data_IF_858869999010
#
_entry.id   IF_858869999010
#
_cell.length_a   1.000
_cell.length_b   1.000
_cell.length_c   1.000
_cell.angle_alpha   90.00
_cell.angle_beta   90.00
_cell.angle_gamma   90.00
#
_symmetry.space_group_name_H-M   'P 1'
#
loop_
_entity.id
_entity.type
_entity.pdbx_description
1 polymer ?
#
# COMPACT_ATOMS: atom_id res chain seq x y z
N UNK A 1 -6.28 30.76 -7.66
CA UNK A 1 -6.32 30.18 -6.36
C UNK A 1 -8.20 30.21 -6.54
N UNK A 2 -8.55 29.14 -5.84
CA UNK A 2 -10.07 29.06 -5.73
C UNK A 2 -10.60 30.22 -4.57
N UNK A 3 -11.86 30.77 -4.04
CA UNK A 3 -11.69 31.51 -3.22
C UNK A 3 -12.64 30.14 -2.15
N UNK A 4 -12.32 30.37 -0.52
CA UNK A 4 -12.73 29.74 0.19
C UNK A 4 -13.06 30.16 1.46
N UNK A 5 -13.77 30.13 2.44
CA UNK A 5 -13.72 30.15 3.97
C UNK A 5 -14.03 29.03 4.84
N UNK A 6 -13.51 29.34 5.62
CA UNK A 6 -13.36 27.83 6.73
C UNK A 6 -14.80 28.37 7.51
N UNK A 7 -15.48 26.78 7.70
CA UNK A 7 -17.22 27.38 8.67
C UNK A 7 -16.81 27.34 10.01
N UNK A 8 -17.58 28.25 10.23
CA UNK A 8 -17.70 28.14 11.96
C UNK A 8 -17.93 26.78 12.95
N UNK A 9 -16.93 26.83 13.75
CA UNK A 9 -17.20 25.24 14.65
C UNK A 9 -15.74 24.25 14.02
N UNK A 10 -15.27 24.79 12.52
CA UNK A 10 -14.53 23.87 12.01
C UNK A 10 -12.79 24.24 12.41
N UNK A 11 -11.64 23.76 12.11
CA UNK A 11 -11.11 22.35 11.86
C UNK A 11 -11.83 21.72 13.44
N UNK A 12 -12.31 20.61 13.38
CA UNK A 12 -12.60 19.32 14.51
C UNK A 12 -11.52 18.38 14.12
N UNK A 13 -10.76 18.63 15.24
CA UNK A 13 -9.40 17.76 15.83
C UNK A 13 -9.82 16.43 16.49
N UNK A 14 -9.24 15.41 15.76
CA UNK A 14 -9.62 14.03 16.97
C UNK A 14 -8.36 13.61 17.24
N UNK A 15 -7.70 13.07 18.08
CA UNK A 15 -6.58 11.75 18.51
C UNK A 15 -7.31 10.76 18.99
N UNK A 16 -6.78 10.38 17.94
CA UNK A 16 -6.81 8.82 18.09
C UNK A 16 -5.86 7.95 18.92
N UNK A 17 -5.76 6.63 19.21
CA UNK A 17 -4.75 5.59 19.96
C UNK A 17 -3.28 5.89 19.11
N UNK A 18 -2.49 5.86 19.58
CA UNK A 18 -0.68 5.84 19.23
C UNK A 18 -0.67 7.27 17.99
N UNK A 19 -1.63 8.59 19.10
CA UNK A 19 -0.84 9.79 18.28
C UNK A 19 -1.53 9.84 16.99
N UNK A 20 -2.21 8.86 16.37
CA UNK A 20 -2.84 9.01 14.98
C UNK A 20 -3.77 10.33 15.33
N UNK A 21 -3.67 11.42 14.13
CA UNK A 21 -4.38 12.79 14.15
C UNK A 21 -5.77 11.83 13.18
N UNK A 22 -6.85 13.04 13.20
CA UNK A 22 -8.04 12.65 12.13
C UNK A 22 -8.29 13.96 12.33
N UNK A 23 -8.45 14.56 11.04
CA UNK A 23 -9.14 15.86 11.06
C UNK A 23 -10.21 16.53 10.08
N UNK A 24 -11.26 17.15 10.26
CA UNK A 24 -12.33 17.16 9.15
C UNK A 24 -12.30 19.09 9.21
N UNK A 25 -12.35 19.43 8.34
CA UNK A 25 -12.56 20.93 7.67
C UNK A 25 -13.46 20.98 6.84
N UNK A 26 -13.44 21.67 7.26
CA UNK A 26 -15.34 21.97 6.08
C UNK A 26 -15.32 23.71 5.52
N UNK A 27 -15.38 23.58 4.14
CA UNK A 27 -14.62 24.96 3.68
C UNK A 27 -16.20 25.46 2.70
N UNK A 28 -16.95 26.50 2.95
CA UNK A 28 -17.46 27.10 1.82
C UNK A 28 -16.89 27.85 1.03
N UNK A 29 -17.15 27.69 -0.39
CA UNK A 29 -16.80 28.23 -1.48
C UNK A 29 -18.39 28.35 -2.26
N UNK A 30 -18.19 29.87 -3.35
CA UNK A 30 -19.28 29.62 -4.69
C UNK A 30 -19.23 28.33 -4.98
N UNK A 31 -20.72 27.74 -5.56
CA UNK A 31 -21.15 26.68 -5.85
C UNK A 31 -20.26 25.75 -7.23
N UNK A 32 -20.11 27.25 -7.98
CA UNK A 32 -19.15 27.00 -9.40
C UNK A 32 -17.68 26.83 -9.56
N UNK A 33 -17.24 27.10 -8.20
CA UNK A 33 -16.13 26.77 -7.71
C UNK A 33 -15.18 25.43 -6.94
N UNK A 34 -16.15 24.88 -6.62
CA UNK A 34 -16.39 23.97 -5.66
C UNK A 34 -15.29 22.60 -5.82
N UNK A 35 -15.39 22.25 -7.86
CA UNK A 35 -14.56 21.26 -8.12
C UNK A 35 -12.84 22.11 -7.81
N UNK A 36 -12.56 23.56 -8.36
CA UNK A 36 -11.25 24.17 -8.93
C UNK A 36 -10.70 23.74 -6.56
N UNK A 37 -11.96 24.50 -5.77
CA UNK A 37 -11.34 23.87 -3.90
C UNK A 37 -11.24 22.41 -4.05
N UNK A 38 -11.83 21.50 -4.48
CA UNK A 38 -12.09 20.32 -4.14
C UNK A 38 -10.46 19.95 -4.66
N UNK A 39 -10.06 20.74 -5.81
CA UNK A 39 -8.99 19.69 -6.82
C UNK A 39 -7.44 20.68 -5.86
N UNK A 40 -7.54 21.92 -5.65
CA UNK A 40 -6.41 22.32 -4.66
C UNK A 40 -5.93 21.70 -3.14
N UNK A 41 -7.25 21.62 -2.39
CA UNK A 41 -7.10 21.06 -1.21
C UNK A 41 -7.07 19.48 -1.09
N UNK A 42 -7.38 18.46 -1.76
CA UNK A 42 -7.63 16.91 -1.74
C UNK A 42 -6.84 16.56 -3.62
N UNK A 43 -6.62 17.47 -4.18
CA UNK A 43 -5.73 16.80 -5.33
C UNK A 43 -4.43 16.59 -5.23
N UNK A 44 -3.66 16.02 -6.33
CA UNK A 44 -1.99 15.52 -6.05
C UNK A 44 -1.67 15.24 -4.69
N UNK A 45 -2.67 14.16 -4.21
CA UNK A 45 -2.12 13.50 -3.04
C UNK A 45 -2.47 14.65 -1.47
N UNK A 46 -3.44 15.48 -1.88
CA UNK A 46 -3.52 16.68 -0.75
C UNK A 46 -2.65 17.32 0.00
N UNK A 47 -3.17 18.28 0.06
CA UNK A 47 -2.80 19.13 0.78
C UNK A 47 -2.45 18.82 2.29
N UNK A 48 -1.52 19.78 3.03
CA UNK A 48 -0.81 19.01 4.12
C UNK A 48 -2.01 19.98 5.27
N UNK A 49 -2.02 19.36 6.25
CA UNK A 49 -2.88 20.03 7.25
C UNK A 49 -2.50 21.67 7.36
N UNK A 50 -3.00 22.98 7.57
CA UNK A 50 -2.46 24.05 7.15
C UNK A 50 -2.40 24.30 8.83
N UNK A 51 -3.08 24.01 10.00
CA UNK A 51 -2.81 24.35 11.40
C UNK A 51 -1.80 24.34 11.91
N UNK A 52 -1.22 22.26 11.78
CA UNK A 52 -0.28 21.87 11.98
C UNK A 52 0.46 20.90 10.93
N UNK A 53 1.75 21.80 10.42
CA UNK A 53 2.15 21.60 9.37
C UNK A 53 3.46 20.11 9.79
N UNK A 54 3.81 20.04 11.06
CA UNK A 54 4.69 19.55 11.65
C UNK A 54 4.41 18.33 11.91
N UNK A 55 2.86 17.77 12.30
CA UNK A 55 2.58 17.02 12.40
C UNK A 55 2.40 15.80 10.90
N UNK A 56 2.34 16.18 9.90
CA UNK A 56 2.65 15.66 8.53
C UNK A 56 1.28 15.20 8.37
N UNK A 57 0.02 15.48 8.63
CA UNK A 57 -1.76 15.40 8.77
C UNK A 57 -1.71 15.73 6.84
N UNK A 58 -2.02 15.01 6.21
CA UNK A 58 -2.70 15.57 4.66
C UNK A 58 -4.06 15.03 4.46
N UNK A 59 -4.76 16.05 3.86
CA UNK A 59 -6.22 15.14 3.01
C UNK A 59 -5.91 13.87 2.11
N UNK A 60 -6.59 13.24 3.11
CA UNK A 60 -6.90 11.81 2.28
C UNK A 60 -8.34 11.33 1.74
N UNK A 61 -8.91 12.14 1.87
CA UNK A 61 -10.26 12.66 1.61
C UNK A 61 -10.77 13.59 1.04
N UNK A 62 -11.91 14.12 0.41
CA UNK A 62 -12.95 15.42 0.24
C UNK A 62 -14.47 15.12 -0.42
N UNK A 63 -15.40 15.60 0.07
CA UNK A 63 -16.67 15.25 -0.53
C UNK A 63 -17.41 17.02 -0.40
N UNK A 64 -17.94 17.01 -1.48
CA UNK A 64 -18.88 18.16 -1.85
C UNK A 64 -20.84 18.42 -1.23
N UNK A 65 -20.90 19.00 -0.78
CA UNK A 65 -22.33 19.44 -0.36
C UNK A 65 -22.69 20.49 -0.85
N UNK A 66 -23.89 20.73 -1.32
CA UNK A 66 -24.79 21.88 -1.80
C UNK A 66 -25.46 22.95 -0.66
N UNK A 67 -25.11 23.40 -0.74
CA UNK A 67 -25.41 24.59 0.33
C UNK A 67 -25.76 26.19 0.01
N UNK A 68 -27.23 26.73 1.22
CA UNK A 68 -27.79 27.71 -0.34
C UNK A 68 -28.71 27.77 -0.77
N UNK A 69 -29.44 28.39 -1.52
CA UNK A 69 -31.08 28.39 -2.33
C UNK A 69 -30.21 27.85 -3.85
N UNK A 70 -31.30 26.94 -3.65
CA UNK A 70 -31.23 26.29 -4.90
C UNK A 70 -31.58 27.26 -5.93
N UNK A 71 -30.95 27.65 -7.25
CA UNK A 71 -31.30 28.68 -8.29
C UNK A 71 -31.94 27.19 -9.43
N UNK A 72 -33.33 27.80 -9.28
CA UNK A 72 -33.74 26.24 -9.91
C UNK A 72 -33.81 27.34 -12.01
N UNK A 73 -32.90 26.89 -12.53
CA UNK A 73 -32.67 26.66 -14.30
C UNK A 73 -34.25 25.84 -14.37
N UNK A 74 -35.04 27.12 -15.47
CA UNK A 74 -36.01 25.82 -15.71
C UNK A 74 -35.72 25.23 -17.13
N UNK A 75 -34.37 25.74 -17.15
CA UNK A 75 -34.11 25.11 -18.97
C UNK A 75 -32.52 24.14 -18.91
N UNK A 76 -32.52 23.88 -17.54
CA UNK A 76 -31.17 22.75 -17.16
C UNK A 76 -31.54 21.76 -16.28
N UNK A 77 -31.37 20.58 -16.50
CA UNK A 77 -31.64 19.42 -15.58
C UNK A 77 -30.68 19.28 -14.32
N UNK A 78 -29.65 20.01 -14.03
CA UNK A 78 -28.69 20.33 -13.25
C UNK A 78 -29.39 21.75 -12.14
N UNK A 79 -29.37 20.41 -11.16
CA UNK A 79 -29.49 21.64 -9.54
C UNK A 79 -28.21 22.37 -9.67
N UNK A 80 -28.38 23.71 -9.33
CA UNK A 80 -27.58 24.86 -9.15
C UNK A 80 -27.67 25.24 -7.60
N UNK A 81 -26.74 25.97 -6.99
CA UNK A 81 -26.94 26.29 -5.44
C UNK A 81 -25.92 27.49 -5.36
N UNK A 82 -26.37 28.30 -4.54
CA UNK A 82 -25.61 29.61 -4.38
C UNK A 82 -23.53 29.15 -3.77
N UNK A 83 -23.98 28.09 -2.95
CA UNK A 83 -22.47 27.60 -2.54
C UNK A 83 -22.57 26.52 -2.48
N UNK A 84 -21.21 25.78 -2.51
CA UNK A 84 -20.99 24.60 -2.11
C UNK A 84 -19.99 24.95 -0.22
N UNK A 85 -20.22 23.15 0.50
CA UNK A 85 -19.58 22.92 1.51
C UNK A 85 -18.47 22.08 1.10
N UNK A 86 -17.09 21.75 0.90
CA UNK A 86 -16.30 21.09 0.88
C UNK A 86 -15.78 20.58 2.17
N UNK A 87 -16.53 19.24 2.15
CA UNK A 87 -15.62 18.49 3.62
C UNK A 87 -14.51 17.73 3.52
N UNK A 88 -13.52 18.39 4.11
CA UNK A 88 -11.90 17.76 3.52
C UNK A 88 -11.45 17.02 4.76
N UNK A 89 -11.21 15.62 4.81
CA UNK A 89 -10.70 14.84 5.78
C UNK A 89 -9.39 14.62 5.71
N UNK A 90 -8.36 14.93 6.73
CA UNK A 90 -7.51 14.97 7.23
C UNK A 90 -6.79 13.33 8.13
N UNK A 91 -5.78 13.62 7.76
CA UNK A 91 -4.92 12.16 8.76
C UNK A 91 -3.78 11.83 8.74
N UNK A 92 -2.97 11.07 9.70
CA UNK A 92 -1.61 11.29 9.64
C UNK A 92 -1.23 9.82 9.65
N UNK A 93 -1.94 8.62 9.22
CA UNK A 93 -2.27 7.36 8.88
C UNK A 93 -1.59 7.51 7.20
N UNK A 94 -1.06 8.53 6.77
CA UNK A 94 -1.25 8.63 5.33
C UNK A 94 -0.32 8.59 4.81
N UNK A 95 -0.23 8.17 3.13
CA UNK A 95 0.93 7.88 2.14
C UNK A 95 2.11 9.02 2.24
N UNK A 96 3.34 9.00 2.43
CA UNK A 96 4.15 9.51 2.01
C UNK A 96 4.17 9.38 0.76
N UNK A 97 4.71 10.71 -0.05
CA UNK A 97 5.24 11.48 -1.12
C UNK A 97 6.83 10.84 -1.19
N UNK A 98 6.88 10.22 -2.33
CA UNK A 98 8.25 9.47 -2.45
C UNK A 98 8.20 9.74 -4.17
N UNK A 99 9.12 10.32 -4.74
CA UNK A 99 8.91 11.16 -6.00
C UNK A 99 7.38 11.87 -6.50
N UNK A 100 7.34 11.38 -7.55
CA UNK A 100 5.88 11.86 -8.90
C UNK A 100 4.77 10.85 -7.59
N UNK A 101 4.91 9.31 -6.49
CA UNK A 101 3.96 8.68 -5.80
C UNK A 101 3.90 9.03 -4.77
N UNK A 102 2.45 8.29 -4.23
CA UNK A 102 2.40 8.39 -3.16
C UNK A 102 2.51 7.05 -2.65
N UNK A 103 3.12 6.54 -1.40
CA UNK A 103 3.36 5.23 -0.35
C UNK A 103 2.95 4.94 0.45
N UNK A 104 2.49 3.90 0.71
CA UNK A 104 2.17 3.38 2.07
C UNK A 104 2.96 2.08 2.42
N UNK A 105 3.39 1.83 3.71
CA UNK A 105 3.93 0.20 4.15
C UNK A 105 3.31 -0.55 5.20
N UNK A 106 3.07 -1.44 4.87
CA UNK A 106 2.99 -1.98 6.43
C UNK A 106 3.52 -3.89 6.39
N UNK A 107 3.73 -4.19 8.07
CA UNK A 107 4.07 -5.21 7.99
C UNK A 107 2.66 -6.52 8.38
N UNK A 108 2.27 -7.44 7.39
CA UNK A 108 1.28 -8.24 7.89
C UNK A 108 1.67 -9.49 8.19
N UNK A 109 1.66 -10.24 9.49
CA UNK A 109 1.75 -11.99 9.33
C UNK A 109 0.59 -12.25 8.63
N UNK A 110 1.27 -13.10 8.16
CA UNK A 110 0.99 -14.34 7.18
C UNK A 110 0.45 -15.86 7.57
N UNK A 111 0.40 -17.21 7.55
CA UNK A 111 0.38 -18.44 7.79
C UNK A 111 0.09 -19.06 6.48
N UNK A 112 0.83 -19.87 6.22
CA UNK A 112 0.50 -20.83 5.04
C UNK A 112 0.44 -22.15 5.80
N UNK A 113 -0.34 -22.89 5.19
CA UNK A 113 -0.24 -24.26 5.55
C UNK A 113 0.74 -25.03 4.14
N UNK A 114 1.64 -26.11 4.47
CA UNK A 114 1.95 -26.67 3.51
C UNK A 114 2.21 -28.54 3.22
N UNK A 115 1.80 -28.68 2.67
CA UNK A 115 1.36 -30.22 2.15
C UNK A 115 2.83 -31.07 2.34
N UNK A 116 3.48 -31.61 3.29
CA UNK A 116 4.75 -31.85 2.79
C UNK A 116 4.48 -33.40 2.18
N UNK A 117 5.30 -33.62 1.41
CA UNK A 117 5.13 -34.82 0.48
C UNK A 117 5.66 -35.84 1.30
N UNK A 118 5.05 -36.90 1.63
CA UNK A 118 4.83 -38.35 2.92
C UNK A 118 5.91 -39.17 2.22
N UNK A 119 6.59 -39.02 0.82
CA UNK A 119 6.97 -40.29 0.17
C UNK A 119 8.43 -40.12 1.19
N UNK A 120 8.95 -41.48 1.92
CA UNK A 120 10.46 -41.46 2.59
C UNK A 120 10.20 -40.72 3.50
N UNK A 121 9.06 -40.12 4.33
CA UNK A 121 9.19 -39.81 5.51
C UNK A 121 8.37 -40.78 6.42
N UNK A 122 8.86 -40.74 8.00
CA UNK A 122 8.85 -41.62 9.31
C UNK A 122 8.55 -40.70 10.14
N UNK A 123 7.64 -40.95 11.36
CA UNK A 123 7.17 -40.40 12.38
C UNK A 123 8.41 -40.57 13.13
N UNK A 124 8.96 -41.57 13.11
CA UNK A 124 10.25 -41.86 14.49
C UNK A 124 11.56 -41.85 13.99
N UNK A 125 11.64 -43.17 12.98
CA UNK A 125 13.15 -43.12 12.62
C UNK A 125 12.99 -43.62 11.51
N UNK A 126 14.08 -43.83 10.53
CA UNK A 126 14.06 -44.50 8.98
C UNK A 126 13.93 -45.47 9.00
N UNK A 127 12.76 -46.09 8.15
CA UNK A 127 12.07 -47.41 8.12
C UNK A 127 11.38 -47.72 8.88
N UNK A 128 10.83 -46.92 9.90
CA UNK A 128 9.90 -46.97 11.08
C UNK A 128 8.63 -45.94 10.71
N UNK A 129 7.33 -46.87 10.88
CA UNK A 129 6.32 -46.42 10.70
C UNK A 129 6.27 -45.13 9.98
N UNK A 130 5.97 -45.43 8.44
CA UNK A 130 6.49 -44.60 7.43
C UNK A 130 4.93 -43.88 7.76
N UNK A 131 5.00 -42.65 7.14
CA UNK A 131 4.10 -41.96 6.89
C UNK A 131 2.60 -41.98 5.83
N UNK A 132 1.20 -42.55 5.88
CA UNK A 132 0.63 -43.04 5.09
C UNK A 132 0.07 -41.48 4.90
N UNK A 133 -1.25 -41.80 3.46
CA UNK A 133 -1.56 -40.58 3.26
C UNK A 133 -3.20 -40.10 4.32
N UNK A 134 -3.49 -40.96 5.33
CA UNK A 134 -4.12 -40.75 5.92
C UNK A 134 -3.93 -40.13 7.16
N UNK A 135 -2.31 -39.41 6.95
CA UNK A 135 -1.78 -39.17 8.24
C UNK A 135 -1.84 -37.19 7.83
N UNK A 136 -2.12 -37.18 6.51
CA UNK A 136 -2.30 -35.90 5.55
C UNK A 136 -1.42 -34.49 6.84
N UNK A 137 0.30 -35.15 6.67
CA UNK A 137 0.51 -34.20 7.13
C UNK A 137 1.26 -32.49 6.58
N UNK A 138 0.74 -32.07 7.60
CA UNK A 138 0.83 -30.30 6.74
C UNK A 138 1.27 -29.78 8.20
N UNK A 139 2.88 -29.20 6.95
CA UNK A 139 3.49 -27.53 7.88
C UNK A 139 2.67 -26.78 8.15
N UNK A 140 2.70 -26.43 9.08
CA UNK A 140 2.06 -24.35 9.49
C UNK A 140 3.42 -23.62 9.58
N UNK A 141 3.59 -22.83 8.12
CA UNK A 141 4.97 -21.56 7.86
C UNK A 141 3.98 -20.12 8.66
N UNK A 142 4.72 -19.69 9.54
CA UNK A 142 4.00 -18.68 9.72
C UNK A 142 5.31 -17.54 9.28
N UNK A 143 5.04 -16.79 8.68
CA UNK A 143 6.23 -15.80 8.08
C UNK A 143 5.49 -13.74 8.55
N UNK A 144 5.47 -13.13 7.59
CA UNK A 144 5.05 -11.69 7.34
C UNK A 144 5.24 -11.80 5.45
N UNK A 145 4.11 -10.83 5.73
CA UNK A 145 4.32 -10.15 3.95
C UNK A 145 4.84 -8.74 4.27
N UNK A 146 5.74 -8.33 3.70
CA UNK A 146 5.67 -6.52 3.59
C UNK A 146 4.93 -6.26 1.73
N UNK A 147 3.85 -5.18 2.68
CA UNK A 147 3.08 -4.68 1.70
C UNK A 147 3.83 -3.21 1.63
N UNK A 148 3.28 -2.79 0.13
CA UNK A 148 3.73 -1.47 -0.02
C UNK A 148 2.77 -1.06 -1.27
N UNK A 149 2.22 -0.42 -0.99
CA UNK A 149 1.23 0.43 -1.74
C UNK A 149 1.60 1.82 -2.63
N UNK A 150 1.58 2.10 -3.79
CA UNK A 150 1.93 2.88 -4.48
C UNK A 150 0.29 3.37 -5.11
N UNK A 151 0.46 5.01 -4.61
CA UNK A 151 -1.19 5.65 -5.58
C UNK A 151 -0.43 6.93 -6.73
N UNK A 152 -1.63 7.34 -6.97
CA UNK A 152 -0.77 8.06 -8.24
C UNK A 152 0.13 7.87 -9.22
N UNK A 153 -0.07 6.43 -9.15
CA UNK A 153 1.22 6.69 -10.49
C UNK A 153 1.00 7.06 -11.82
N UNK A 154 1.56 7.61 -13.03
CA UNK A 154 1.20 8.29 -14.15
C UNK A 154 1.51 6.72 -14.89
N UNK A 155 2.26 5.96 -14.83
CA UNK A 155 2.46 5.06 -15.32
C UNK A 155 2.64 3.76 -14.44
N UNK A 156 2.63 2.60 -14.95
CA UNK A 156 2.84 0.90 -14.22
C UNK A 156 4.36 0.95 -14.29
N UNK A 157 5.36 1.26 -13.64
CA UNK A 157 7.03 0.54 -13.40
C UNK A 157 7.04 -0.42 -14.36
N UNK A 158 7.78 -0.58 -15.08
CA UNK A 158 8.26 -2.18 -15.86
C UNK A 158 8.79 -2.81 -14.66
N UNK A 159 9.33 -2.61 -14.06
CA UNK A 159 10.09 -3.62 -13.09
C UNK A 159 8.92 -4.01 -12.03
N UNK A 160 7.71 -3.21 -11.98
CA UNK A 160 6.12 -4.24 -11.47
C UNK A 160 6.02 -5.77 -11.94
N UNK A 161 6.76 -6.25 -13.18
CA UNK A 161 6.49 -7.38 -14.14
C UNK A 161 7.62 -7.89 -13.98
N UNK A 162 8.81 -7.22 -14.07
CA UNK A 162 10.47 -8.07 -14.27
C UNK A 162 10.61 -8.88 -13.23
N UNK A 163 10.09 -8.90 -12.21
CA UNK A 163 10.79 -9.17 -10.80
C UNK A 163 9.56 -10.43 -10.07
N UNK A 164 8.76 -10.64 -10.94
CA UNK A 164 7.78 -11.26 -10.54
C UNK A 164 8.33 -12.71 -10.66
N UNK A 165 8.00 -13.38 -9.42
CA UNK A 165 8.39 -14.65 -8.85
C UNK A 165 9.68 -14.61 -8.55
N UNK A 166 10.59 -13.91 -8.33
CA UNK A 166 11.88 -13.57 -7.86
C UNK A 166 12.13 -13.20 -6.89
N UNK A 167 13.47 -13.55 -5.97
CA UNK A 167 13.37 -12.72 -4.66
C UNK A 167 14.50 -11.77 -5.14
N UNK A 168 14.54 -10.88 -3.70
CA UNK A 168 15.44 -10.28 -3.67
C UNK A 168 16.84 -10.32 -3.85
N UNK A 169 18.11 -9.94 -4.58
CA UNK A 169 19.63 -10.05 -4.50
C UNK A 169 20.02 -9.57 -4.05
N UNK A 170 20.24 -7.75 -3.71
CA UNK A 170 20.65 -7.17 -3.14
C UNK A 170 19.81 -6.81 -1.77
N UNK A 171 20.23 -6.19 -0.78
CA UNK A 171 19.37 -5.21 0.39
C UNK A 171 18.21 -4.39 -0.26
N UNK A 172 17.06 -4.40 0.66
CA UNK A 172 16.02 -3.51 0.18
C UNK A 172 15.69 -2.78 1.59
N UNK A 173 15.74 -1.75 1.89
CA UNK A 173 15.72 -0.91 2.73
C UNK A 173 13.84 -0.18 2.35
N UNK A 174 13.43 -0.72 3.72
CA UNK A 174 11.74 0.09 3.58
C UNK A 174 11.75 1.46 3.62
N UNK A 175 10.84 2.15 3.44
CA UNK A 175 11.08 3.47 3.13
C UNK A 175 10.05 4.57 5.12
N UNK A 176 9.62 3.44 5.11
CA UNK A 176 8.60 4.16 6.23
C UNK A 176 8.71 3.29 7.54
N UNK A 177 8.64 1.62 7.62
CA UNK A 177 9.15 0.89 8.47
C UNK A 177 10.33 1.01 9.30
N UNK A 178 11.50 1.61 8.88
CA UNK A 178 13.06 1.78 9.12
C UNK A 178 13.35 0.37 9.07
N UNK A 179 12.79 -0.74 8.55
CA UNK A 179 13.57 -1.78 7.95
C UNK A 179 14.20 -2.31 7.07
N UNK A 180 15.32 -3.19 7.04
CA UNK A 180 16.17 -3.40 5.78
C UNK A 180 16.46 -4.65 5.75
N UNK A 181 15.76 -5.07 4.29
CA UNK A 181 15.68 -6.73 4.14
C UNK A 181 16.81 -7.13 3.59
N UNK A 182 17.64 -8.29 3.98
CA UNK A 182 18.96 -8.66 3.09
C UNK A 182 18.31 -9.60 2.04
N UNK A 183 19.81 -10.00 1.06
CA UNK A 183 19.19 -10.81 0.06
C UNK A 183 18.76 -12.00 0.31
N UNK A 184 17.87 -12.25 -0.89
CA UNK A 184 17.05 -13.50 -0.85
C UNK A 184 15.80 -14.03 0.58
N UNK A 185 15.64 -12.78 0.95
CA UNK A 185 14.52 -12.97 1.89
C UNK A 185 12.97 -12.35 1.43
N UNK A 186 12.66 -11.49 0.52
CA UNK A 186 11.62 -11.21 -0.18
C UNK A 186 11.78 -11.39 -1.56
N UNK A 187 10.36 -12.38 -1.10
CA UNK A 187 9.96 -12.77 -2.75
C UNK A 187 8.67 -11.98 -3.17
N UNK A 188 8.70 -11.51 -4.40
CA UNK A 188 8.15 -10.91 -4.79
C UNK A 188 6.92 -11.47 -6.01
N UNK A 189 5.59 -11.57 -5.27
CA UNK A 189 5.01 -11.82 -6.37
C UNK A 189 4.06 -10.79 -7.07
N UNK A 190 3.18 -11.39 -7.94
CA UNK A 190 2.44 -10.65 -9.01
C UNK A 190 1.91 -9.44 -8.29
N UNK A 191 2.00 -8.49 -8.60
CA UNK A 191 1.65 -7.28 -7.99
C UNK A 191 -0.01 -6.63 -8.25
N UNK A 192 -0.91 -6.46 -7.69
CA UNK A 192 -2.01 -6.17 -7.71
C UNK A 192 -2.16 -4.25 -8.36
N UNK A 193 -2.83 -4.42 -9.34
CA UNK A 193 -2.69 -3.06 -10.36
C UNK A 193 -4.11 -2.68 -10.34
N UNK A 194 -4.97 -1.27 -9.80
CA UNK A 194 -5.52 -1.00 -10.26
C UNK A 194 -5.91 0.41 -10.66
N UNK A 195 -6.42 0.37 -11.85
CA UNK A 195 -6.73 1.68 -12.46
C UNK A 195 -7.68 3.04 -11.92
N UNK A 196 -7.27 4.14 -11.40
CA UNK A 196 -8.14 4.95 -10.84
C UNK A 196 -8.51 6.01 -12.05
N UNK A 197 -9.83 6.77 -12.21
CA UNK A 197 -9.96 7.42 -12.94
C UNK A 197 -10.36 9.21 -11.94
N UNK A 198 -9.39 9.54 -11.87
CA UNK A 198 -10.01 10.79 -10.85
C UNK A 198 -10.27 12.06 -11.94
N UNK A 199 -11.67 12.53 -11.68
CA UNK A 199 -12.29 13.64 -13.00
C UNK A 199 -11.48 14.90 -12.98
N UNK A 200 -11.22 15.13 -14.00
CA UNK A 200 -10.11 16.44 -14.36
C UNK A 200 -8.30 15.98 -13.98
N UNK A 201 -8.38 14.81 -14.24
CA UNK A 201 -6.50 13.88 -14.17
C UNK A 201 -6.69 12.95 -14.78
N UNK A 202 -5.42 13.48 -15.66
CA UNK A 202 -4.89 11.34 -16.56
C UNK A 202 -5.40 10.81 -15.59
N UNK A 203 -5.50 9.53 -16.29
CA UNK A 203 -5.55 8.43 -15.76
C UNK A 203 -4.60 7.88 -14.65
N UNK A 204 -4.61 7.91 -13.69
CA UNK A 204 -3.66 7.28 -12.28
C UNK A 204 -3.71 5.58 -12.36
N UNK A 205 -2.87 5.15 -11.50
CA UNK A 205 -2.59 4.04 -11.15
C UNK A 205 -2.35 4.02 -9.99
N UNK A 206 -2.86 2.60 -9.12
CA UNK A 206 -3.02 1.65 -7.56
C UNK A 206 -1.83 0.62 -7.91
N UNK A 207 -0.81 0.36 -7.27
CA UNK A 207 -0.15 -0.47 -7.23
C UNK A 207 0.16 -1.23 -6.26
N UNK A 208 -0.12 -2.62 -5.67
CA UNK A 208 0.29 -3.16 -4.60
C UNK A 208 0.67 -4.24 -4.98
N UNK A 209 1.93 -4.54 -4.17
CA UNK A 209 3.15 -5.35 -3.97
C UNK A 209 2.77 -6.07 -2.30
N UNK A 210 2.69 -7.07 -2.49
CA UNK A 210 2.68 -8.13 -1.26
C UNK A 210 4.17 -8.99 -1.10
N UNK A 211 4.73 -8.39 -0.57
CA UNK A 211 6.29 -9.28 -0.29
C UNK A 211 6.44 -10.23 0.60
N UNK A 212 6.16 -11.48 0.13
CA UNK A 212 6.60 -12.87 0.93
C UNK A 212 8.00 -12.49 1.67
N UNK A 213 7.91 -12.17 3.08
CA UNK A 213 9.34 -12.08 3.56
C UNK A 213 9.75 -12.88 4.77
N UNK A 214 10.54 -13.58 4.51
CA UNK A 214 11.32 -14.96 5.39
C UNK A 214 12.44 -14.02 5.81
N UNK A 215 13.12 -13.71 7.16
CA UNK A 215 14.59 -13.90 7.54
C UNK A 215 15.25 -14.75 7.44
N UNK A 216 14.76 -15.59 7.66
CA UNK A 216 15.54 -17.30 7.42
C UNK A 216 16.01 -17.39 5.62
N UNK A 217 15.95 -16.53 4.84
CA UNK A 217 16.12 -16.48 3.15
C UNK A 217 14.67 -17.83 2.67
N UNK A 218 14.45 -17.38 1.34
CA UNK A 218 13.75 -18.17 0.50
C UNK A 218 14.37 -19.56 -0.07
N UNK A 219 15.90 -19.55 0.24
CA UNK A 219 16.56 -20.18 -0.76
C UNK A 219 17.42 -20.90 0.36
N UNK A 220 17.40 -20.89 1.59
CA UNK A 220 17.62 -21.88 2.69
C UNK A 220 16.64 -22.68 3.12
N UNK A 221 16.98 -23.76 2.45
CA UNK A 221 16.42 -24.75 3.45
C UNK A 221 17.11 -25.03 4.77
N UNK A 222 16.59 -25.57 5.87
CA UNK A 222 17.17 -25.73 6.83
C UNK A 222 17.37 -27.86 6.17
N UNK A 223 18.02 -27.27 5.93
CA UNK A 223 19.37 -28.63 6.00
C UNK A 223 20.18 -28.75 7.33
N UNK A 224 19.27 -29.18 8.22
CA UNK A 224 19.59 -30.17 8.94
C UNK A 224 20.45 -31.02 8.20
N UNK A 225 21.86 -30.50 7.90
CA UNK A 225 22.87 -31.69 7.24
C UNK A 225 23.91 -31.99 8.50
N UNK A 226 23.70 -32.40 9.26
CA UNK A 226 23.89 -33.87 9.53
C UNK A 226 23.44 -34.93 8.47
N UNK A 227 24.18 -35.46 7.62
CA UNK A 227 24.12 -36.48 6.70
C UNK A 227 23.64 -35.82 5.17
N UNK A 228 24.30 -35.83 4.33
CA UNK A 228 24.37 -35.94 2.51
C UNK A 228 24.09 -35.00 2.07
N UNK A 229 24.75 -34.64 0.57
CA UNK A 229 25.79 -34.79 0.16
C UNK A 229 25.64 -34.03 -0.98
N UNK A 230 27.00 -34.08 -1.82
CA UNK A 230 27.41 -33.92 -2.84
C UNK A 230 26.37 -33.93 -4.05
N UNK A 231 26.11 -32.53 -4.56
CA UNK A 231 26.06 -32.20 -6.31
C UNK A 231 25.62 -31.28 -6.44
N UNK A 232 26.60 -29.93 -6.80
CA UNK A 232 25.88 -28.66 -7.37
C UNK A 232 24.62 -28.48 -8.36
N UNK A 233 23.37 -28.05 -8.22
CA UNK A 233 23.03 -27.61 -9.16
C UNK A 233 22.64 -25.91 -9.27
N UNK A 234 22.91 -25.30 -10.15
CA UNK A 234 23.26 -23.92 -9.43
C UNK A 234 21.54 -23.03 -10.79
N UNK A 235 20.69 -22.74 -10.15
CA UNK A 235 19.64 -22.57 -11.16
C UNK A 235 18.99 -20.73 -10.89
N UNK A 236 19.60 -20.65 -9.85
CA UNK A 236 19.24 -19.42 -9.51
C UNK A 236 20.33 -17.77 -9.48
N UNK A 237 20.11 -17.20 -10.78
CA UNK A 237 21.25 -15.62 -10.94
C UNK A 237 20.54 -14.81 -10.00
N UNK A 238 21.10 -14.03 -9.27
CA UNK A 238 20.71 -12.81 -8.35
C UNK A 238 20.96 -11.49 -9.33
N UNK A 239 20.30 -10.25 -8.73
CA UNK A 239 20.04 -9.13 -9.65
C UNK A 239 20.57 -8.12 -8.28
N UNK A 240 20.65 -6.79 -9.07
CA UNK A 240 21.25 -5.68 -8.03
C UNK A 240 19.98 -4.32 -8.52
N UNK A 241 19.86 -3.86 -7.23
CA UNK A 241 18.51 -3.20 -7.29
C UNK A 241 18.37 -1.76 -7.95
N UNK A 242 19.39 -1.20 -8.24
CA UNK A 242 20.51 0.74 -8.83
C UNK A 242 19.58 0.54 -10.21
N UNK A 243 18.85 -0.44 -10.51
CA UNK A 243 18.31 -0.44 -12.11
C UNK A 243 16.93 0.05 -12.03
N UNK A 244 16.06 0.15 -10.87
CA UNK A 244 14.43 0.66 -10.52
C UNK A 244 14.90 2.02 -10.48
N UNK A 245 15.59 2.91 -10.63
CA UNK A 245 15.35 4.53 -10.20
C UNK A 245 15.60 5.14 -11.90
N UNK A 246 14.32 5.86 -12.40
CA UNK A 246 14.80 7.14 -13.06
C UNK A 246 15.24 7.99 -12.32
#
# INVERSE_FOLDING_TARGET
>A
MAHYSEMDGYPQEQFGENSQMYCERKLKCAWADRYAVLMEVAGNGGQNYPYKTDMLARANGAGIMPFGKQSDSSSSPIAVYDYAIITVKYSTTTAVKLGSAWVTEELQPTSRLINVNMAGHNWIAPGSYPVVPADNIVKLETAFDYVVTYYHLTGIPVAAYANCNKVNSGSVASWLLGLSFDPETLLYPRPIVIRTFDPGILSTFRLTYRFGFRPATWNKHLHTNEYYATTADPIYKSFNFASLMP
#
